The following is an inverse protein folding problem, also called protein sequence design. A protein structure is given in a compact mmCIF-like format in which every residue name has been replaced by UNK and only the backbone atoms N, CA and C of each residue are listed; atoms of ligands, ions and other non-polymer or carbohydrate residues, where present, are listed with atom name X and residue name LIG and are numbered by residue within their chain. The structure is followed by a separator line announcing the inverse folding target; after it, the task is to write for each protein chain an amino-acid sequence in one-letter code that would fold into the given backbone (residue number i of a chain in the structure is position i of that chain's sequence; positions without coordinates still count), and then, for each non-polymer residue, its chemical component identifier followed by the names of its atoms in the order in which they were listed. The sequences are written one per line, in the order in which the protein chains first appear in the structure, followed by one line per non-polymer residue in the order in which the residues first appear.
data_IF_828052394600
#
_entry.id   IF_828052394600
#
_cell.length_a   1.000
_cell.length_b   1.000
_cell.length_c   1.000
_cell.angle_alpha   90.00
_cell.angle_beta   90.00
_cell.angle_gamma   90.00
#
_symmetry.space_group_name_H-M   'P 1'
#
loop_
_entity.id
_entity.type
_entity.pdbx_description
1 polymer ?
#
# COMPACT_ATOMS: atom_id res chain seq x y z
N UNK A 1 20.88 0.75 -13.66
CA UNK A 1 21.80 0.05 -12.77
C UNK A 1 21.70 0.96 -11.38
N UNK A 2 21.71 0.34 -10.22
CA UNK A 2 21.65 0.26 -8.64
C UNK A 2 22.99 0.79 -8.42
N UNK A 3 22.73 2.60 -7.88
CA UNK A 3 24.18 3.38 -7.32
C UNK A 3 24.13 3.17 -6.47
N UNK A 4 23.73 4.07 -4.98
CA UNK A 4 23.71 4.45 -3.90
C UNK A 4 23.07 4.24 -3.20
N UNK A 5 22.40 3.92 -2.08
CA UNK A 5 21.41 3.75 -1.18
C UNK A 5 20.77 4.89 -0.41
N UNK A 6 19.49 5.52 -0.76
CA UNK A 6 19.06 6.61 -0.38
C UNK A 6 18.48 6.40 0.79
N UNK A 7 17.45 5.22 1.26
CA UNK A 7 16.49 5.11 2.37
C UNK A 7 16.94 3.65 2.21
N UNK A 8 16.50 3.44 3.45
CA UNK A 8 16.36 1.72 3.81
C UNK A 8 14.91 1.48 5.13
N UNK A 9 13.81 1.16 4.05
CA UNK A 9 12.70 1.13 4.93
C UNK A 9 12.44 -0.78 5.48
N UNK A 10 11.19 -0.65 6.10
CA UNK A 10 10.94 -1.69 6.71
C UNK A 10 10.95 -3.14 6.06
N UNK A 11 10.13 -2.71 4.22
CA UNK A 11 10.03 -3.80 3.59
C UNK A 11 10.52 -3.64 1.92
N UNK A 12 11.67 -2.59 2.01
CA UNK A 12 11.94 -2.05 0.75
C UNK A 12 13.43 -0.84 1.30
N UNK A 13 14.38 -1.46 0.13
CA UNK A 13 15.47 -0.72 0.16
C UNK A 13 15.14 0.04 -1.34
N UNK A 14 15.50 1.54 -1.19
CA UNK A 14 15.44 2.42 -2.36
C UNK A 14 17.08 2.66 -2.75
N UNK A 15 16.75 2.85 -3.50
CA UNK A 15 18.34 2.82 -4.80
C UNK A 15 18.27 4.23 -5.43
N UNK A 16 19.31 5.25 -5.82
CA UNK A 16 19.71 5.72 -6.71
C UNK A 16 19.93 5.21 -8.37
N UNK A 17 19.64 5.61 -9.26
CA UNK A 17 19.64 5.34 -10.52
C UNK A 17 20.73 6.14 -11.20
N UNK A 18 21.03 6.06 -12.52
CA UNK A 18 21.98 7.06 -13.10
C UNK A 18 20.91 7.88 -13.81
N UNK A 19 19.86 8.09 -13.49
CA UNK A 19 18.89 8.58 -14.20
C UNK A 19 18.27 9.57 -12.58
N UNK A 20 18.71 11.03 -12.61
CA UNK A 20 17.97 11.19 -10.95
C UNK A 20 16.63 11.30 -11.02
N UNK A 21 15.98 11.15 -12.00
CA UNK A 21 14.43 10.91 -11.75
C UNK A 21 13.72 9.56 -11.50
N UNK A 22 14.56 8.76 -11.48
CA UNK A 22 14.40 7.53 -11.28
C UNK A 22 15.03 6.78 -10.03
N UNK A 23 14.46 5.42 -9.38
CA UNK A 23 14.87 4.73 -8.51
C UNK A 23 14.64 3.37 -8.61
N UNK A 24 15.23 2.71 -8.39
CA UNK A 24 15.25 1.28 -8.01
C UNK A 24 14.43 0.88 -6.51
N UNK A 25 13.43 0.41 -6.11
CA UNK A 25 12.69 -0.44 -5.38
C UNK A 25 13.49 -1.47 -5.22
N UNK A 26 13.98 -2.15 -3.94
CA UNK A 26 14.27 -3.85 -3.79
C UNK A 26 13.63 -4.28 -2.43
N UNK A 27 12.81 -5.52 -3.05
CA UNK A 27 11.86 -5.91 -1.56
C UNK A 27 12.86 -6.58 -0.57
N UNK A 28 12.32 -6.60 0.47
CA UNK A 28 12.95 -7.30 1.43
C UNK A 28 12.25 -8.53 2.18
N UNK A 29 13.28 -9.53 2.57
CA UNK A 29 12.22 -10.46 2.95
C UNK A 29 12.03 -10.50 4.34
N UNK A 30 11.66 -9.40 4.64
CA UNK A 30 11.09 -9.11 5.97
C UNK A 30 9.80 -8.67 6.45
N UNK A 31 8.78 -9.57 6.82
CA UNK A 31 7.88 -9.00 7.71
C UNK A 31 7.49 -8.45 8.80
N UNK A 32 7.12 -7.38 9.47
CA UNK A 32 6.89 -6.33 10.17
C UNK A 32 5.32 -6.15 10.73
N UNK A 33 5.44 -6.13 11.83
CA UNK A 33 3.71 -5.99 12.58
C UNK A 33 4.01 -5.17 14.00
N UNK A 34 2.89 -4.19 14.12
CA UNK A 34 3.15 -3.91 15.54
C UNK A 34 3.71 -2.72 15.58
N UNK A 35 3.94 -1.95 14.43
CA UNK A 35 5.19 -1.22 14.49
C UNK A 35 6.39 -1.22 14.89
N UNK A 36 6.75 -2.62 14.43
CA UNK A 36 8.25 -3.39 14.35
C UNK A 36 8.26 -4.28 15.93
N UNK A 37 7.14 -4.06 16.61
CA UNK A 37 7.11 -4.76 18.03
C UNK A 37 7.30 -6.51 17.60
N UNK A 38 6.69 -6.95 16.03
CA UNK A 38 7.18 -8.55 15.47
C UNK A 38 7.86 -7.91 14.28
N UNK A 39 8.63 -8.69 14.30
CA UNK A 39 9.93 -9.02 13.02
C UNK A 39 10.23 -10.35 13.17
N UNK A 40 10.31 -10.82 11.63
CA UNK A 40 10.45 -12.15 11.28
C UNK A 40 10.98 -12.03 9.51
N UNK A 41 12.35 -12.79 9.11
CA UNK A 41 12.57 -13.08 8.36
C UNK A 41 11.45 -13.85 7.80
N UNK A 42 11.04 -13.68 6.78
CA UNK A 42 10.30 -14.61 5.39
C UNK A 42 10.28 -14.70 3.95
N UNK A 43 11.24 -15.73 4.13
CA UNK A 43 12.06 -16.13 2.64
C UNK A 43 10.86 -15.88 1.60
N UNK A 44 11.03 -15.15 0.17
CA UNK A 44 10.32 -15.33 -0.69
C UNK A 44 9.21 -14.25 -0.85
N UNK A 45 8.72 -13.37 0.05
CA UNK A 45 8.00 -12.98 0.73
C UNK A 45 8.20 -11.23 -0.44
N UNK A 46 9.25 -10.78 -0.21
CA UNK A 46 9.81 -9.90 -0.49
C UNK A 46 9.44 -9.77 -2.22
N UNK A 47 9.97 -10.93 -2.84
CA UNK A 47 9.38 -11.61 -4.07
C UNK A 47 8.11 -11.30 -4.43
N UNK A 48 7.11 -12.17 -3.64
CA UNK A 48 5.55 -11.69 -4.42
C UNK A 48 5.50 -10.58 -3.74
N UNK A 49 5.52 -9.68 -3.09
CA UNK A 49 5.19 -8.50 -3.17
C UNK A 49 5.48 -7.40 -3.85
N UNK A 50 6.49 -7.56 -4.22
CA UNK A 50 7.50 -7.30 -5.95
C UNK A 50 6.14 -7.53 -6.99
N UNK A 51 6.02 -8.93 -7.21
CA UNK A 51 5.20 -9.11 -8.05
C UNK A 51 3.90 -9.03 -8.24
N UNK A 52 3.18 -9.20 -7.08
CA UNK A 52 1.74 -8.43 -7.07
C UNK A 52 1.52 -7.16 -7.31
N UNK A 53 2.73 -6.44 -6.51
CA UNK A 53 2.93 -4.97 -6.53
C UNK A 53 2.81 -4.25 -8.38
N UNK A 54 3.71 -5.05 -8.98
CA UNK A 54 3.97 -4.70 -10.26
C UNK A 54 3.13 -4.98 -11.02
N UNK A 55 2.07 -6.22 -11.03
CA UNK A 55 1.39 -6.87 -11.97
C UNK A 55 -0.59 -5.69 -11.21
N UNK A 56 -0.36 -5.46 -9.82
CA UNK A 56 -1.52 -4.01 -9.92
C UNK A 56 -0.85 -3.08 -10.23
N UNK A 57 0.07 -2.32 -10.40
CA UNK A 57 0.60 -1.06 -10.80
C UNK A 57 0.12 -1.13 -12.52
N UNK A 58 1.05 -1.96 -13.28
CA UNK A 58 0.51 -2.37 -14.54
C UNK A 58 -1.13 -2.16 -14.97
N UNK A 59 -1.83 -2.62 -14.25
CA UNK A 59 -3.25 -2.84 -14.23
C UNK A 59 -3.88 -1.24 -14.30
N UNK A 60 -3.30 -0.82 -13.33
CA UNK A 60 -3.65 0.79 -12.76
C UNK A 60 -3.25 1.29 -13.63
N UNK A 61 -1.94 1.66 -13.77
CA UNK A 61 -1.26 2.49 -15.32
C UNK A 61 -2.13 2.24 -16.77
N UNK A 62 -2.83 0.85 -16.63
CA UNK A 62 -3.69 0.41 -17.94
C UNK A 62 -4.96 1.49 -17.99
N UNK A 63 -5.93 1.29 -16.73
CA UNK A 63 -6.92 1.90 -16.17
C UNK A 63 -6.40 3.83 -15.84
N UNK A 64 -5.52 4.47 -16.32
CA UNK A 64 -5.47 5.74 -16.63
C UNK A 64 -5.09 6.47 -14.63
N UNK A 65 -4.69 5.45 -13.82
CA UNK A 65 -3.75 6.17 -12.49
C UNK A 65 -2.46 5.72 -13.02
N UNK A 66 -2.63 7.46 -12.67
CA UNK A 66 -1.15 8.01 -12.07
C UNK A 66 0.13 7.41 -11.33
N UNK A 67 0.88 6.37 -11.68
CA UNK A 67 1.71 5.67 -10.87
C UNK A 67 3.09 6.08 -10.71
N UNK A 68 3.65 6.05 -10.06
CA UNK A 68 5.39 6.00 -10.17
C UNK A 68 5.88 4.82 -10.74
N UNK A 69 5.08 3.70 -10.93
CA UNK A 69 5.95 2.99 -11.11
C UNK A 69 6.07 2.68 -13.11
N UNK A 70 7.48 2.34 -13.14
CA UNK A 70 7.66 1.65 -14.44
C UNK A 70 7.92 0.71 -15.22
N UNK A 71 8.58 -0.50 -14.40
CA UNK A 71 8.48 -1.25 -14.69
C UNK A 71 9.27 -2.59 -13.39
N UNK A 72 8.79 -3.81 -13.83
CA UNK A 72 9.63 -4.62 -12.80
C UNK A 72 10.90 -4.79 -13.59
N UNK A 73 11.74 -5.04 -12.96
CA UNK A 73 12.82 -5.33 -13.15
C UNK A 73 13.91 -7.04 -12.73
N UNK A 74 13.37 -7.12 -11.63
CA UNK A 74 13.49 -8.71 -11.19
C UNK A 74 12.51 -9.32 -10.60
N UNK A 75 12.56 -10.72 -9.98
CA UNK A 75 12.09 -10.56 -8.89
C UNK A 75 11.39 -9.79 -7.57
N UNK A 76 12.73 -9.14 -7.39
CA UNK A 76 12.59 -8.34 -6.50
C UNK A 76 12.65 -6.94 -6.21
N UNK A 77 13.07 -6.35 -7.87
CA UNK A 77 13.37 -4.87 -7.92
C UNK A 77 12.31 -4.64 -8.93
N UNK A 78 12.10 -3.35 -8.50
CA UNK A 78 11.20 -2.30 -9.46
C UNK A 78 11.77 -1.41 -9.76
N UNK A 79 11.96 -0.70 -10.87
CA UNK A 79 12.00 0.77 -11.53
C UNK A 79 10.84 1.65 -11.46
N UNK A 80 11.40 2.59 -10.97
CA UNK A 80 10.04 3.77 -10.46
C UNK A 80 10.41 4.69 -10.53
N UNK A 81 9.59 6.12 -10.92
CA UNK A 81 9.75 6.92 -10.77
C UNK A 81 9.91 7.75 -9.28
N UNK A 82 11.29 8.49 -9.14
CA UNK A 82 11.32 9.25 -8.04
C UNK A 82 10.41 10.50 -7.61
N UNK A 83 9.70 10.29 -6.39
CA UNK A 83 8.75 11.06 -6.04
C UNK A 83 8.95 11.69 -4.68
N UNK A 84 8.74 12.79 -4.06
CA UNK A 84 8.67 13.35 -2.69
C UNK A 84 7.28 13.16 -1.96
N UNK A 85 7.79 12.22 -1.35
CA UNK A 85 6.41 11.42 -0.71
C UNK A 85 5.68 12.39 0.17
N UNK A 86 4.57 12.17 -0.04
CA UNK A 86 3.33 13.33 0.87
C UNK A 86 3.41 12.72 1.96
N UNK A 87 4.23 12.91 3.23
CA UNK A 87 4.08 12.14 4.08
C UNK A 87 2.54 11.57 4.95
N UNK A 88 2.04 10.94 3.99
CA UNK A 88 0.20 10.73 4.56
C UNK A 88 0.20 9.59 4.04
N UNK A 89 0.01 8.64 4.96
CA UNK A 89 -0.75 7.33 4.83
C UNK A 89 -2.39 7.44 4.72
N UNK A 90 -2.63 7.36 3.32
CA UNK A 90 -4.37 7.34 2.69
C UNK A 90 -5.05 5.72 3.06
N UNK A 91 -5.87 5.13 3.99
CA UNK A 91 -6.34 4.25 4.43
C UNK A 91 -7.81 4.48 3.90
N UNK A 92 -8.35 3.37 2.40
CA UNK A 92 -9.71 3.67 2.56
C UNK A 92 -10.43 2.42 2.89
N UNK A 93 -11.58 2.30 3.62
CA UNK A 93 -12.53 1.24 3.77
C UNK A 93 -13.59 0.73 3.83
N UNK A 94 -13.56 -0.43 2.87
CA UNK A 94 -15.21 -0.75 2.30
C UNK A 94 -15.72 -1.52 3.42
N UNK A 95 -14.96 -2.32 4.36
CA UNK A 95 -15.26 -3.03 5.01
C UNK A 95 -14.71 -2.93 6.86
N UNK A 96 -15.41 -3.08 7.43
CA UNK A 96 -15.11 -3.34 9.26
C UNK A 96 -13.97 -3.73 9.49
N UNK A 97 -12.81 -3.43 9.79
CA UNK A 97 -11.65 -4.42 10.11
C UNK A 97 -10.60 -3.39 10.81
N UNK A 98 -9.94 -4.04 11.76
CA UNK A 98 -8.27 -3.64 12.10
C UNK A 98 -8.66 -3.12 12.79
N UNK A 99 -7.56 -1.77 12.89
CA UNK A 99 -7.39 -0.62 13.53
C UNK A 99 -9.08 -0.20 13.73
N UNK A 100 -9.82 -0.10 12.70
CA UNK A 100 -11.46 0.96 12.70
C UNK A 100 -11.86 0.05 13.52
N UNK A 101 -12.36 -0.82 13.51
CA UNK A 101 -13.08 -1.92 14.22
C UNK A 101 -12.46 -1.62 16.27
N UNK A 102 -11.28 -1.49 16.35
CA UNK A 102 -10.54 -1.13 17.69
C UNK A 102 -11.02 -0.04 17.92
N UNK A 103 -10.55 0.55 17.07
CA UNK A 103 -10.95 2.75 18.03
C UNK A 103 -12.36 3.13 18.05
N UNK A 104 -13.24 2.72 17.09
CA UNK A 104 -14.68 2.60 17.00
C UNK A 104 -15.64 1.91 17.85
N UNK A 105 -14.66 0.50 18.34
CA UNK A 105 -15.84 -0.37 18.95
C UNK A 105 -16.73 -1.00 18.60
N UNK A 106 -16.37 -1.18 16.94
CA UNK A 106 -17.42 -2.09 16.10
C UNK A 106 -16.91 -3.45 15.86
N UNK A 107 -17.88 -4.55 15.40
CA UNK A 107 -17.96 -5.75 14.98
C UNK A 107 -16.82 -5.46 13.68
N UNK A 108 -15.86 -6.16 13.35
CA UNK A 108 -15.20 -7.27 12.17
C UNK A 108 -16.06 -7.80 11.04
N UNK A 109 -16.49 -6.87 9.79
CA UNK A 109 -16.87 -7.87 8.85
C UNK A 109 -18.42 -6.59 8.40
N UNK A 110 -18.57 -5.64 9.01
CA UNK A 110 -19.83 -5.07 8.57
C UNK A 110 -19.31 -4.01 7.38
N UNK A 111 -20.26 -4.60 6.30
CA UNK A 111 -19.88 -3.73 4.63
C UNK A 111 -20.02 -2.01 4.99
N UNK A 112 -19.63 -1.33 4.56
CA UNK A 112 -19.67 -0.08 5.14
C UNK A 112 -20.50 0.63 3.44
N UNK A 113 -21.65 1.15 3.64
CA UNK A 113 -22.63 1.78 2.84
C UNK A 113 -21.96 3.02 1.63
N UNK A 114 -20.85 3.58 2.03
CA UNK A 114 -19.73 4.77 1.40
C UNK A 114 -18.63 4.04 1.93
N UNK A 115 -17.68 4.12 1.12
CA UNK A 115 -16.17 3.55 1.71
C UNK A 115 -15.62 4.90 2.81
N UNK A 116 -15.38 4.94 3.42
CA UNK A 116 -14.77 6.10 4.40
C UNK A 116 -12.55 6.06 3.68
N UNK A 117 -12.81 7.10 3.83
CA UNK A 117 -11.20 7.60 3.35
C UNK A 117 -10.20 8.19 4.62
N UNK A 118 -9.14 7.83 5.10
CA UNK A 118 -8.42 8.26 6.55
C UNK A 118 -7.20 8.83 5.92
N UNK A 119 -7.00 9.24 7.14
CA UNK A 119 -5.23 10.02 7.26
C UNK A 119 -4.49 9.65 8.53
N UNK A 120 -3.31 8.93 7.86
CA UNK A 120 -2.46 9.14 9.02
C UNK A 120 -1.09 9.65 8.78
N UNK A 121 -0.88 10.27 9.75
CA UNK A 121 0.67 11.00 9.55
C UNK A 121 1.50 10.33 9.57
N UNK A 122 2.39 10.21 8.86
CA UNK A 122 3.59 8.76 8.07
C UNK A 122 4.69 9.40 8.78
N UNK A 123 4.55 9.36 10.29
CA UNK A 123 5.69 9.51 11.34
C UNK A 123 6.19 8.33 11.93
N UNK A 124 6.84 7.53 11.94
CA UNK A 124 6.87 6.49 12.53
C UNK A 124 7.65 7.08 14.63
N UNK A 125 7.98 7.93 14.78
CA UNK A 125 8.53 8.28 15.73
C UNK A 125 7.17 8.47 16.90
N UNK A 126 6.25 9.02 16.06
CA UNK A 126 4.84 9.18 16.54
C UNK A 126 3.68 8.55 16.50
N UNK A 127 4.10 7.14 15.77
CA UNK A 127 3.17 5.61 15.93
C UNK A 127 2.40 6.00 14.23
N UNK A 128 2.56 7.05 13.63
CA UNK A 128 1.76 7.26 12.56
C UNK A 128 0.19 7.56 13.00
N UNK A 129 -0.04 8.57 13.21
CA UNK A 129 -1.11 9.45 14.09
C UNK A 129 -2.72 9.58 13.39
N UNK A 130 -3.77 8.92 13.66
CA UNK A 130 -4.43 9.35 12.94
C UNK A 130 -4.99 10.83 13.01
N UNK A 131 -5.86 11.47 11.97
CA UNK A 131 -5.32 13.52 11.71
C UNK A 131 -6.75 13.07 10.70
N UNK A 132 -7.02 14.31 10.95
CA UNK A 132 -7.56 14.86 9.91
C UNK A 132 -7.32 16.44 8.55
N UNK A 133 -8.21 16.42 8.12
CA UNK A 133 -8.06 17.68 6.97
C UNK A 133 -7.01 18.55 7.65
N UNK A 134 -7.68 19.14 8.92
CA UNK A 134 -7.59 20.57 9.62
C UNK A 134 -6.38 20.03 10.13
N UNK A 135 -6.06 18.78 10.92
CA UNK A 135 -4.25 18.71 11.18
C UNK A 135 -3.47 18.43 10.25
N UNK A 136 -4.04 18.24 8.72
CA UNK A 136 -3.20 18.63 7.57
C UNK A 136 -2.86 19.53 7.19
N UNK A 137 -3.60 20.58 7.17
CA UNK A 137 -3.58 21.77 6.91
C UNK A 137 -2.52 22.61 7.96
N UNK A 138 -2.66 22.54 9.23
CA UNK A 138 -2.08 23.20 10.68
C UNK A 138 -0.68 22.84 10.57
N UNK A 139 -0.53 21.24 10.28
CA UNK A 139 0.91 20.75 9.97
C UNK A 139 1.41 20.90 8.81
N UNK A 140 1.07 21.56 7.87
CA UNK A 140 1.59 21.70 6.29
C UNK A 140 2.17 20.82 5.44
N UNK A 141 1.28 19.37 5.85
CA UNK A 141 1.56 18.14 5.09
C UNK A 141 1.42 18.18 3.91
N UNK A 142 0.33 19.27 3.24
CA UNK A 142 -0.14 18.88 1.93
C UNK A 142 -1.31 20.04 2.10
N UNK A 143 -1.45 20.26 0.79
CA UNK A 143 -2.36 21.66 0.30
C UNK A 143 -4.00 20.97 0.46
N UNK A 144 -4.80 22.11 0.86
CA UNK A 144 -6.14 21.56 0.41
C UNK A 144 -6.16 20.60 -1.07
N UNK A 145 -5.87 21.25 -1.84
CA UNK A 145 -6.14 20.84 -3.29
C UNK A 145 -5.11 19.43 -3.59
N UNK A 146 -4.49 18.95 -2.84
CA UNK A 146 -3.67 17.94 -2.52
C UNK A 146 -4.68 16.75 -1.73
N UNK A 147 -5.01 17.18 -0.81
CA UNK A 147 -5.82 16.71 -0.33
C UNK A 147 -7.66 16.03 -1.00
N UNK A 148 -8.00 16.82 -1.46
CA UNK A 148 -8.93 16.65 -2.02
C UNK A 148 -8.93 15.33 -3.54
N UNK A 149 -7.40 16.29 -4.09
CA UNK A 149 -7.34 15.22 -5.20
C UNK A 149 -6.88 13.82 -4.90
N UNK A 150 -6.22 13.86 -3.73
CA UNK A 150 -5.77 11.92 -3.37
C UNK A 150 -7.13 11.11 -2.76
N UNK A 151 -8.04 12.27 -1.93
CA UNK A 151 -9.26 11.52 -1.72
C UNK A 151 -10.16 10.86 -2.98
N UNK A 152 -10.11 11.72 -4.09
CA UNK A 152 -11.01 11.47 -5.28
C UNK A 152 -10.19 10.20 -6.08
N UNK A 153 -8.95 10.68 -6.07
CA UNK A 153 -8.19 9.29 -6.70
C UNK A 153 -8.13 8.33 -6.15
N UNK A 154 -7.87 8.43 -4.56
CA UNK A 154 -8.15 7.18 -3.67
C UNK A 154 -9.26 6.67 -4.14
N UNK A 155 -10.34 7.31 -4.13
CA UNK A 155 -11.82 6.65 -4.70
C UNK A 155 -11.97 5.83 -6.09
N UNK A 156 -11.30 6.49 -6.66
CA UNK A 156 -11.33 5.94 -8.38
C UNK A 156 -10.30 4.53 -8.29
N UNK A 157 -8.99 4.66 -7.59
CA UNK A 157 -8.60 3.56 -7.47
C UNK A 157 -9.30 2.67 -6.66
N UNK A 158 -9.74 2.67 -5.82
CA UNK A 158 -10.77 1.79 -5.19
C UNK A 158 -12.09 1.02 -5.90
N UNK A 159 -12.13 1.49 -6.55
CA UNK A 159 -13.52 1.30 -7.43
C UNK A 159 -13.16 0.23 -8.13
N UNK A 160 -11.58 0.63 -8.99
CA UNK A 160 -11.11 -0.41 -9.70
C UNK A 160 -10.51 -1.76 -9.51
N UNK A 161 -10.01 -1.08 -8.14
CA UNK A 161 -9.15 -2.28 -7.62
C UNK A 161 -10.31 -3.73 -6.94
N UNK A 162 -12.01 -2.83 -6.28
CA UNK A 162 -12.65 -3.84 -6.31
C UNK A 162 -13.05 -4.64 -7.17
N UNK A 163 -13.26 -3.92 -8.14
CA UNK A 163 -13.75 -5.08 -9.50
C UNK A 163 -12.72 -5.82 -9.96
N UNK A 164 -11.52 -5.45 -9.60
CA UNK A 164 -10.29 -6.74 -9.56
C UNK A 164 -10.44 -7.92 -9.14
N UNK A 165 -10.33 -7.35 -7.53
CA UNK A 165 -10.54 -8.51 -6.91
C UNK A 165 -11.99 -9.19 -6.62
N UNK A 166 -12.83 -9.04 -7.23
CA UNK A 166 -14.12 -9.45 -7.25
C UNK A 166 -14.23 -10.79 -8.13
N UNK A 167 -13.34 -10.20 -9.22
CA UNK A 167 -13.33 -11.28 -10.96
C UNK A 167 -12.10 -12.14 -10.29
N UNK A 168 -11.63 -12.45 -9.25
CA UNK A 168 -11.07 -13.75 -8.68
C UNK A 168 -11.46 -14.00 -7.23
N UNK A 169 -12.43 -13.88 -7.00
CA UNK A 169 -13.61 -14.09 -5.84
C UNK A 169 -12.86 -13.74 -4.68
N UNK A 170 -12.32 -12.74 -4.86
CA UNK A 170 -12.06 -12.14 -3.30
C UNK A 170 -12.16 -11.06 -2.93
N UNK A 171 -12.71 -10.14 -1.83
CA UNK A 171 -13.08 -9.00 -1.05
C UNK A 171 -12.36 -8.19 -0.48
N UNK A 172 -11.89 -7.09 -1.42
CA UNK A 172 -11.15 -6.04 -1.17
C UNK A 172 -11.68 -5.28 0.15
N UNK A 173 -11.39 -5.55 1.32
CA UNK A 173 -12.09 -4.94 2.47
C UNK A 173 -11.53 -3.84 2.94
N UNK A 174 -9.72 -3.25 2.85
CA UNK A 174 -9.58 -1.70 2.93
C UNK A 174 -8.29 -2.17 2.82
N UNK A 175 -7.25 -0.78 2.36
CA UNK A 175 -5.75 -0.61 1.80
C UNK A 175 -5.53 0.68 2.35
N UNK A 176 -4.54 0.44 2.32
CA UNK A 176 -3.36 1.72 2.41
C UNK A 176 -2.71 2.19 0.99
N UNK A 177 -2.72 3.24 0.92
CA UNK A 177 -1.83 4.41 -0.43
C UNK A 177 -1.25 5.23 -0.13
N UNK A 178 0.17 5.40 -0.60
CA UNK A 178 0.71 6.85 -0.32
C UNK A 178 0.46 7.19 -1.72
N UNK A 179 1.36 8.67 -1.59
CA UNK A 179 1.18 9.79 -2.77
C UNK A 179 2.54 10.37 -2.24
N UNK A 180 3.18 10.94 -4.02
CA UNK A 180 4.20 11.27 -4.07
C UNK A 180 4.42 12.59 -4.99
N UNK A 181 5.04 13.82 -5.02
CA UNK A 181 4.89 14.57 -6.34
C UNK A 181 6.55 14.25 -7.00
N UNK A 182 6.15 14.22 -8.25
CA UNK A 182 7.47 14.52 -9.28
C UNK A 182 8.06 15.40 -9.27
N UNK A 183 9.38 15.75 -10.04
CA UNK A 183 10.07 16.71 -10.63
C UNK A 183 8.95 17.53 -11.26
N UNK A 184 8.34 17.24 -11.74
CA UNK A 184 7.23 17.94 -12.87
C UNK A 184 5.69 18.69 -12.07
N UNK A 185 6.11 18.10 -10.42
CA UNK A 185 4.87 18.96 -9.92
C UNK A 185 3.76 17.86 -9.97
N UNK A 186 3.83 16.38 -10.77
CA UNK A 186 2.03 15.94 -10.47
C UNK A 186 2.29 14.91 -9.46
N UNK A 187 1.14 14.71 -8.68
CA UNK A 187 1.27 13.75 -7.88
C UNK A 187 0.68 12.39 -8.52
N UNK A 188 1.71 11.81 -7.98
CA UNK A 188 1.52 10.06 -8.44
C UNK A 188 0.90 9.25 -7.51
N UNK A 189 -0.01 7.91 -7.49
CA UNK A 189 0.52 7.01 -6.80
C UNK A 189 1.35 6.35 -6.70
N UNK A 190 2.42 6.39 -4.81
CA UNK A 190 3.62 5.68 -5.11
C UNK A 190 3.11 4.85 -4.06
N UNK A 191 4.70 4.21 -3.49
CA UNK A 191 5.01 3.12 -2.22
C UNK A 191 4.79 1.59 -2.92
N UNK A 192 3.83 0.71 -2.49
CA UNK A 192 3.17 -0.28 -3.12
C UNK A 192 2.28 -0.19 -3.25
N UNK A 193 1.60 -1.68 -3.75
CA UNK A 193 -0.37 -2.59 -3.83
C UNK A 193 0.57 -3.83 -3.28
N UNK A 194 0.37 -4.06 -2.61
CA UNK A 194 0.59 -5.63 -1.79
C UNK A 194 -0.80 -5.73 -0.90
N UNK A 195 -0.58 -7.39 -0.69
CA UNK A 195 -1.09 -8.23 0.66
C UNK A 195 -0.34 -7.18 1.89
N UNK A 196 0.55 -7.00 2.24
CA UNK A 196 0.67 -6.05 2.76
C UNK A 196 0.24 -5.03 3.52
N UNK A 197 -0.26 -4.55 2.53
CA UNK A 197 -0.84 -2.89 2.56
C UNK A 197 -2.34 -3.14 2.55
N UNK A 198 -2.70 -4.17 1.88
CA UNK A 198 -4.42 -4.31 1.87
C UNK A 198 -5.11 -5.50 2.65
N UNK A 199 -6.58 -5.89 2.68
CA UNK A 199 -7.11 -6.89 3.75
C UNK A 199 -8.01 -7.33 2.32
N UNK A 200 -7.46 -8.30 2.22
CA UNK A 200 -8.92 -9.06 1.25
C UNK A 200 -9.04 -10.50 1.65
N UNK A 201 -10.05 -10.92 1.80
CA UNK A 201 -10.70 -11.77 2.16
C UNK A 201 -11.70 -12.94 0.98
N UNK A 202 -11.10 -14.25 1.80
CA UNK A 202 -12.22 -15.08 0.39
C UNK A 202 -13.61 -15.24 0.84
N UNK A 203 -14.56 -15.53 0.35
CA UNK A 203 -15.97 -16.04 -0.01
C UNK A 203 -15.92 -16.71 1.53
N UNK A 204 -15.56 -17.49 2.02
CA UNK A 204 -15.56 -17.81 3.10
C UNK A 204 -14.95 -17.25 4.81
N UNK A 205 -14.20 -15.94 4.29
CA UNK A 205 -13.80 -15.14 5.17
C UNK A 205 -12.48 -15.55 5.81
N UNK A 206 -11.99 -15.97 4.85
CA UNK A 206 -10.84 -16.40 5.10
C UNK A 206 -9.42 -15.46 4.73
N UNK A 207 -8.35 -14.92 5.75
CA UNK A 207 -7.43 -13.84 5.54
C UNK A 207 -6.70 -14.43 4.03
N UNK A 208 -6.22 -13.40 2.94
CA UNK A 208 -5.13 -14.00 1.88
C UNK A 208 -4.23 -12.36 2.25
N UNK A 209 -4.31 -12.29 3.24
CA UNK A 209 -3.49 -10.72 3.05
C UNK A 209 -2.49 -11.19 4.38
N UNK A 210 -1.72 -9.71 5.41
CA UNK A 210 -0.70 -9.91 6.21
C UNK A 210 -1.36 -10.23 7.46
N UNK A 211 -2.85 -10.07 7.76
CA UNK A 211 -2.88 -10.52 8.64
C UNK A 211 -2.94 -12.22 9.35
N UNK A 212 -2.42 -12.77 8.02
CA UNK A 212 -2.35 -14.21 8.32
C UNK A 212 -0.68 -14.18 9.11
N UNK A 213 0.18 -13.60 9.72
CA UNK A 213 1.40 -13.20 9.78
C UNK A 213 1.08 -12.23 11.26
N UNK A 214 -0.07 -11.33 11.11
CA UNK A 214 -0.44 -10.32 12.30
C UNK A 214 -1.08 -11.37 13.35
N UNK A 215 -2.17 -12.13 13.00
CA UNK A 215 -2.84 -12.88 13.97
C UNK A 215 -2.74 -14.73 14.00
N UNK A 216 -1.39 -15.01 13.35
CA UNK A 216 -0.84 -16.27 13.56
C UNK A 216 -1.86 -17.50 12.76
N UNK A 217 -2.49 -16.99 12.04
CA UNK A 217 -3.06 -18.24 11.19
C UNK A 217 -2.81 -18.67 10.16
N UNK A 218 -1.43 -18.73 9.82
CA UNK A 218 -0.42 -19.58 9.09
C UNK A 218 0.41 -19.56 7.87
N UNK A 219 0.90 -19.28 6.91
CA UNK A 219 1.99 -19.54 6.19
C UNK A 219 1.83 -18.29 5.20
N UNK A 220 2.64 -17.07 5.73
CA UNK A 220 1.94 -15.73 5.01
C UNK A 220 2.72 -16.18 3.42
N UNK A 221 3.57 -16.56 2.96
CA UNK A 221 4.00 -16.87 1.81
C UNK A 221 2.87 -17.98 1.03
N UNK A 222 2.64 -19.16 1.48
CA UNK A 222 1.18 -19.88 1.40
C UNK A 222 0.06 -18.96 0.62
N UNK A 223 0.13 -18.00 1.40
CA UNK A 223 -1.41 -17.19 1.23
C UNK A 223 -1.07 -15.96 0.09
N UNK A 224 0.06 -15.40 -0.31
CA UNK A 224 0.48 -14.47 -1.27
C UNK A 224 0.88 -15.17 -2.30
N UNK A 225 1.21 -16.24 -2.53
CA UNK A 225 1.50 -17.03 -4.11
C UNK A 225 -0.15 -17.41 -4.87
N UNK A 226 -1.23 -18.10 -3.51
CA UNK A 226 -2.37 -17.77 -3.92
C UNK A 226 -3.18 -16.83 -4.89
N UNK A 227 -2.82 -15.31 -3.68
CA UNK A 227 -3.36 -14.27 -4.56
C UNK A 227 -2.24 -14.00 -5.67
N UNK A 228 -1.30 -14.01 -5.95
CA UNK A 228 0.05 -14.02 -7.23
C UNK A 228 -1.17 -14.45 -8.14
N UNK A 229 -1.30 -16.02 -7.52
CA UNK A 229 -1.65 -16.83 -9.13
C UNK A 229 -3.17 -16.16 -8.94
N UNK A 230 -3.72 -15.80 -8.83
CA UNK A 230 -5.51 -15.69 -9.19
C UNK A 230 -4.77 -14.36 -10.16
N UNK A 231 -4.00 -13.26 -10.09
CA UNK A 231 -3.82 -12.03 -10.82
C UNK A 231 -3.41 -11.98 -11.89
#
# INVERSE_FOLDING_TARGET
MKKELLYSGKAKDIYATADSDQIVAVYKDQATAFNGGKKEEVVGKGRLNNLISSLIFEKLTAAGVQTHFIKCLSDTEQLNKKVEIIPLEVVLRNVTAGSFSKRFGVEEGITLSTPIVEFYYKKDELDDPFINDEHIAFLGLASQDQIAYIKEETRRINDFLKDLFAQIGLTLVDFKLEFGVDSSGQILLADEFSPDNCRLWDADGNHLDKDVFRRGLGDLTEVYEVVLAKL
#
